data_IF_860646116778
#
_entry.id   IF_860646116778
#
_cell.length_a   1.000
_cell.length_b   1.000
_cell.length_c   1.000
_cell.angle_alpha   90.00
_cell.angle_beta   90.00
_cell.angle_gamma   90.00
#
_symmetry.space_group_name_H-M   'P 1'
#
loop_
_entity.id
_entity.type
_entity.pdbx_description
1 polymer ?
#
# COMPACT_ATOMS: atom_id res chain seq x y z
N UNK A 1 18.44 6.15 -14.65
CA UNK A 1 18.61 4.64 -14.39
C UNK A 1 17.97 3.90 -13.31
N UNK A 2 17.46 2.90 -13.23
CA UNK A 2 17.06 1.82 -12.20
C UNK A 2 18.19 1.27 -11.63
N UNK A 3 18.38 1.20 -10.19
CA UNK A 3 19.33 0.58 -9.91
C UNK A 3 19.42 -0.86 -9.95
N UNK A 4 19.98 -1.69 -9.61
CA UNK A 4 19.84 -3.76 -9.54
C UNK A 4 19.35 -3.68 -8.94
N UNK A 5 18.99 -3.17 -7.20
CA UNK A 5 18.23 -3.33 -5.95
C UNK A 5 16.84 -3.01 -6.35
N UNK A 6 16.96 -2.32 -6.96
CA UNK A 6 14.97 -1.36 -7.31
C UNK A 6 14.79 -2.64 -8.67
N UNK A 7 15.67 -2.66 -9.33
CA UNK A 7 15.25 -4.04 -10.65
C UNK A 7 14.75 -5.04 -10.38
N UNK A 8 16.01 -5.59 -9.36
CA UNK A 8 15.82 -6.89 -8.78
C UNK A 8 14.14 -7.07 -7.47
N UNK A 9 14.07 -6.34 -6.89
CA UNK A 9 13.28 -5.89 -5.90
C UNK A 9 11.36 -5.99 -7.08
N UNK A 10 11.74 -5.48 -8.02
CA UNK A 10 10.36 -5.42 -8.51
C UNK A 10 9.81 -6.66 -9.86
N UNK A 11 11.17 -7.06 -10.52
CA UNK A 11 11.18 -8.52 -11.01
C UNK A 11 10.84 -9.63 -10.14
N UNK A 12 11.19 -9.68 -8.63
CA UNK A 12 10.66 -10.80 -7.97
C UNK A 12 9.33 -10.50 -7.27
N UNK A 13 9.18 -9.08 -6.87
CA UNK A 13 8.13 -8.96 -6.33
C UNK A 13 6.50 -8.66 -7.56
N UNK A 14 6.68 -9.01 -8.59
CA UNK A 14 5.52 -8.91 -9.79
C UNK A 14 4.70 -9.97 -9.49
N UNK A 15 5.38 -11.19 -8.95
CA UNK A 15 3.53 -12.34 -8.84
C UNK A 15 2.98 -12.04 -8.02
N UNK A 16 3.51 -11.37 -6.81
CA UNK A 16 3.15 -10.87 -5.86
C UNK A 16 2.37 -9.57 -5.76
N UNK A 17 2.81 -8.60 -6.87
CA UNK A 17 1.84 -7.36 -6.88
C UNK A 17 0.49 -8.13 -7.72
N UNK A 18 0.74 -8.54 -9.15
CA UNK A 18 -0.53 -9.60 -9.95
C UNK A 18 -1.61 -10.11 -9.02
N UNK A 19 -1.16 -10.85 -8.03
CA UNK A 19 -2.06 -11.41 -7.29
C UNK A 19 -2.84 -10.46 -6.20
N UNK A 20 -2.02 -9.47 -5.79
CA UNK A 20 -2.92 -8.55 -5.17
C UNK A 20 -3.79 -7.47 -5.66
N UNK A 21 -3.32 -7.06 -7.18
CA UNK A 21 -4.02 -6.91 -8.27
C UNK A 21 -5.67 -7.15 -8.31
N UNK A 22 -5.20 -8.44 -8.83
CA UNK A 22 -6.32 -9.58 -8.82
C UNK A 22 -7.12 -9.87 -7.74
N UNK A 23 -6.62 -9.81 -6.61
CA UNK A 23 -7.74 -9.55 -5.22
C UNK A 23 -8.57 -7.95 -5.08
N UNK A 24 -8.14 -7.13 -5.67
CA UNK A 24 -8.90 -5.70 -5.76
C UNK A 24 -10.15 -5.65 -7.27
N UNK A 25 -9.76 -6.40 -8.15
CA UNK A 25 -10.31 -6.55 -9.32
C UNK A 25 -11.74 -6.34 -9.36
N UNK A 26 -12.18 -7.80 -8.53
CA UNK A 26 -13.82 -7.21 -8.31
C UNK A 26 -14.41 -5.64 -7.70
N UNK A 27 -13.55 -5.63 -6.60
CA UNK A 27 -13.99 -4.56 -6.01
C UNK A 27 -14.22 -2.80 -7.01
N UNK A 28 -12.44 -3.23 -7.73
CA UNK A 28 -12.25 -1.77 -8.52
C UNK A 28 -13.72 -2.02 -9.89
N UNK A 29 -13.79 -3.34 -10.29
CA UNK A 29 -15.08 -3.35 -10.90
C UNK A 29 -16.75 -3.38 -10.88
N UNK A 30 -16.64 -3.20 -9.51
CA UNK A 30 -18.17 -2.38 -9.00
C UNK A 30 -17.90 -0.90 -9.04
N UNK A 31 -17.34 -0.33 -8.96
CA UNK A 31 -17.05 1.13 -8.03
C UNK A 31 -17.89 1.82 -9.37
N UNK A 32 -18.89 2.60 -8.52
CA UNK A 32 -18.52 3.37 -6.93
C UNK A 32 -19.34 2.79 -6.46
N UNK A 33 -20.07 1.64 -6.42
CA UNK A 33 -21.11 0.98 -4.77
C UNK A 33 -20.39 0.39 -3.92
N UNK A 34 -18.99 -0.25 -4.63
CA UNK A 34 -17.57 -1.22 -3.82
C UNK A 34 -17.01 -0.22 -3.13
N UNK A 35 -16.96 1.44 -3.32
CA UNK A 35 -16.15 2.29 -2.80
C UNK A 35 -15.54 2.20 -1.21
N UNK A 36 -16.54 1.86 -0.51
CA UNK A 36 -16.61 1.68 0.92
C UNK A 36 -16.04 0.21 1.29
N UNK A 37 -15.93 -0.94 0.73
CA UNK A 37 -15.02 -2.04 0.55
C UNK A 37 -13.84 -1.89 -0.07
N UNK A 38 -13.15 -0.70 -0.96
CA UNK A 38 -12.34 -0.68 -1.41
C UNK A 38 -11.31 0.30 -0.22
N UNK A 39 -12.08 0.86 0.61
CA UNK A 39 -11.39 1.93 1.72
C UNK A 39 -11.15 1.27 2.75
N UNK A 40 -12.31 0.26 3.23
CA UNK A 40 -11.63 -0.63 4.03
C UNK A 40 -10.70 -1.77 4.26
N UNK A 41 -10.73 -2.23 2.83
CA UNK A 41 -9.70 -3.07 2.94
C UNK A 41 -8.14 -2.49 2.74
N UNK A 42 -7.61 -1.30 2.27
CA UNK A 42 -6.71 -0.44 2.55
C UNK A 42 -6.13 -0.24 4.18
N UNK A 43 -7.15 0.31 4.61
CA UNK A 43 -7.89 0.41 6.14
C UNK A 43 -7.32 -0.99 7.26
N UNK A 44 -7.48 -1.93 6.50
CA UNK A 44 -7.23 -2.72 7.52
C UNK A 44 -5.58 -3.53 7.05
N UNK A 45 -4.94 -3.15 5.75
CA UNK A 45 -3.48 -3.38 5.72
C UNK A 45 -2.46 -2.47 6.35
N UNK A 46 -2.92 -0.69 6.10
CA UNK A 46 -1.99 0.14 6.52
C UNK A 46 -1.78 0.16 7.98
N UNK A 47 -2.51 0.27 8.95
CA UNK A 47 -1.82 0.47 10.27
C UNK A 47 -1.16 -1.45 10.62
N UNK A 48 -1.62 -2.21 10.27
CA UNK A 48 -0.58 -3.43 10.10
C UNK A 48 0.82 -3.11 9.76
N UNK A 49 0.66 -2.59 8.62
CA UNK A 49 2.40 -2.13 8.02
C UNK A 49 3.18 -1.35 8.68
N UNK A 50 2.09 -0.12 9.08
CA UNK A 50 2.67 1.36 9.69
C UNK A 50 3.13 0.75 11.32
N UNK A 51 3.05 -0.25 11.88
CA UNK A 51 3.29 -0.72 12.95
C UNK A 51 4.41 -1.45 12.51
N UNK A 52 4.66 -2.51 12.19
CA UNK A 52 5.73 -3.40 12.06
C UNK A 52 6.77 -2.44 11.16
N UNK A 53 6.63 -1.13 10.70
CA UNK A 53 7.82 -0.24 10.29
C UNK A 53 8.20 0.68 11.31
N UNK A 54 7.14 1.43 12.61
CA UNK A 54 7.87 2.19 13.45
C UNK A 54 9.11 1.75 14.62
N UNK A 55 9.14 0.22 14.41
CA UNK A 55 10.59 0.24 15.08
C UNK A 55 11.77 0.59 14.49
N UNK A 56 12.00 0.64 12.80
CA UNK A 56 13.08 0.39 12.17
C UNK A 56 12.93 2.03 11.42
N UNK A 57 11.92 2.57 11.09
CA UNK A 57 11.91 3.69 10.12
C UNK A 57 11.13 4.93 11.06
N UNK A 58 12.02 6.24 10.66
CA UNK A 58 11.05 7.24 11.54
C UNK A 58 10.69 8.08 10.44
N UNK A 59 10.78 7.69 9.10
CA UNK A 59 10.26 8.69 8.04
C UNK A 59 8.73 7.85 7.74
N UNK A 60 7.60 8.13 7.96
CA UNK A 60 6.88 7.55 7.53
C UNK A 60 5.21 8.30 6.52
N UNK A 61 5.80 8.39 5.65
CA UNK A 61 4.91 9.01 4.49
C UNK A 61 3.18 8.40 4.67
N UNK A 62 3.56 7.29 4.95
CA UNK A 62 1.73 6.60 4.85
C UNK A 62 1.20 7.19 6.01
N UNK A 63 1.72 8.24 7.00
CA UNK A 63 1.02 8.48 7.83
C UNK A 63 -0.06 9.68 7.13
N UNK A 64 0.06 10.51 6.33
CA UNK A 64 -1.16 11.71 5.65
C UNK A 64 -2.07 10.54 4.84
N UNK A 65 -1.31 9.19 4.15
CA UNK A 65 -2.69 8.69 3.67
C UNK A 65 -3.40 8.00 4.64
N UNK A 66 -3.17 7.06 5.69
CA UNK A 66 -3.54 6.70 6.98
C UNK A 66 -5.06 7.93 7.04
N UNK A 67 -4.31 8.68 7.08
CA UNK A 67 -4.94 10.45 8.04
C UNK A 67 -6.15 10.41 7.10
N UNK A 68 -6.24 11.08 5.47
CA UNK A 68 -7.09 10.74 4.60
C UNK A 68 -7.82 9.57 4.67
N UNK A 69 -7.81 8.31 4.67
CA UNK A 69 -8.26 7.39 4.40
C UNK A 69 -8.95 7.01 5.42
N UNK A 70 -8.86 7.55 7.13
CA UNK A 70 -9.63 7.20 8.08
C UNK A 70 -10.80 8.74 8.18
N UNK A 71 -10.21 9.63 7.46
CA UNK A 71 -11.13 10.51 7.26
C UNK A 71 -12.27 10.45 6.28
N UNK A 72 -12.00 9.77 5.43
CA UNK A 72 -13.02 9.45 4.39
C UNK A 72 -13.80 8.07 4.88
N UNK A 73 -13.56 7.06 5.70
CA UNK A 73 -13.95 6.33 5.99
C UNK A 73 -15.26 7.06 6.96
N UNK A 74 -14.63 7.73 8.35
CA UNK A 74 -15.77 8.55 8.68
C UNK A 74 -16.52 8.96 8.18
N UNK A 75 -16.38 10.05 7.22
CA UNK A 75 -17.66 10.81 6.14
C UNK A 75 -18.61 10.04 5.63
N UNK A 76 -17.95 8.38 5.27
CA UNK A 76 -19.13 7.47 5.03
C UNK A 76 -19.86 6.85 5.83
N UNK A 77 -19.34 6.92 7.15
CA UNK A 77 -20.45 6.75 8.41
C UNK A 77 -19.68 5.17 8.46
N UNK A 78 -18.36 4.73 7.77
CA UNK A 78 -17.68 3.48 8.23
C UNK A 78 -16.86 3.79 9.11
N UNK A 79 -16.50 2.54 10.13
CA UNK A 79 -15.63 2.20 10.85
C UNK A 79 -14.27 1.36 9.93
N UNK A 80 -13.12 1.77 10.29
CA UNK A 80 -12.01 0.66 9.86
C UNK A 80 -12.20 -0.92 10.53
N UNK A 81 -11.91 -1.82 9.22
CA UNK A 81 -12.19 -3.04 10.19
C UNK A 81 -10.53 -3.54 10.84
N UNK A 82 -10.83 -4.58 11.74
CA UNK A 82 -9.86 -4.98 12.03
C UNK A 82 -8.21 -4.89 11.25
N UNK A 83 -6.98 -4.59 11.67
CA UNK A 83 -5.98 -4.53 10.78
C UNK A 83 -5.62 -6.19 10.63
N UNK A 84 -5.24 -6.71 9.56
CA UNK A 84 -4.66 -7.96 9.65
C UNK A 84 -3.20 -8.34 10.31
N UNK A 85 -3.06 -9.69 10.29
CA UNK A 85 -2.23 -9.69 11.34
C UNK A 85 -0.74 -9.57 9.89
N UNK A 86 0.34 -9.07 10.81
CA UNK A 86 2.03 -9.16 9.87
C UNK A 86 2.94 -9.07 11.09
N UNK A 87 3.56 -10.29 10.77
CA UNK A 87 4.99 -10.53 11.38
C UNK A 87 5.31 -9.28 11.79
N UNK A 88 6.65 -9.01 12.75
CA UNK A 88 7.59 -7.68 13.02
C UNK A 88 8.51 -7.89 11.87
N UNK A 89 9.07 -7.22 11.37
CA UNK A 89 9.91 -6.94 10.43
C UNK A 89 11.29 -6.83 11.01
N UNK A 90 12.47 -7.43 10.95
CA UNK A 90 13.87 -7.58 11.65
C UNK A 90 14.68 -6.81 11.13
N UNK A 91 14.94 -5.80 10.06
CA UNK A 91 15.59 -4.78 9.87
C UNK A 91 15.37 -3.97 8.91
N UNK A 92 15.89 -2.78 8.72
CA UNK A 92 15.61 -1.39 7.93
C UNK A 92 15.54 -1.93 6.66
N UNK A 93 16.16 -3.13 5.79
CA UNK A 93 16.20 -3.33 4.45
C UNK A 93 14.79 -3.78 3.96
N UNK A 94 13.97 -4.93 5.27
CA UNK A 94 12.66 -5.41 5.10
C UNK A 94 11.40 -4.13 5.58
N UNK A 95 12.24 -3.18 6.16
CA UNK A 95 11.41 -1.91 6.21
C UNK A 95 11.11 -0.93 5.04
N UNK A 96 12.38 -1.31 4.03
CA UNK A 96 12.42 -0.33 2.74
C UNK A 96 11.59 -0.82 1.97
N UNK A 97 11.26 -2.45 1.63
CA UNK A 97 11.00 -2.81 1.08
C UNK A 97 9.04 -2.80 1.47
N UNK A 98 8.43 -3.23 2.64
CA UNK A 98 7.17 -2.95 2.99
C UNK A 98 7.40 -1.23 2.61
N UNK A 99 7.87 0.00 2.79
CA UNK A 99 7.37 1.21 2.09
C UNK A 99 8.08 1.41 0.12
N UNK A 100 8.11 0.51 -0.40
CA UNK A 100 8.18 0.47 -1.33
C UNK A 100 7.05 0.21 -2.22
N UNK A 101 6.67 -1.08 -1.35
CA UNK A 101 5.24 -1.41 -1.60
C UNK A 101 3.79 -0.27 -1.25
N UNK A 102 4.11 0.57 -0.32
CA UNK A 102 3.01 1.44 0.15
C UNK A 102 3.09 2.53 -0.78
N UNK A 103 4.14 2.98 -1.44
CA UNK A 103 4.61 4.20 -2.07
C UNK A 103 4.19 3.56 -3.77
N UNK A 104 4.45 2.80 -4.15
CA UNK A 104 4.26 2.09 -5.07
C UNK A 104 2.59 2.09 -5.30
N UNK A 105 1.87 2.05 -4.35
CA UNK A 105 0.21 1.65 -4.48
C UNK A 105 -0.41 3.22 -4.95
N UNK A 106 0.28 4.54 -4.86
CA UNK A 106 -0.11 5.85 -5.32
C UNK A 106 -0.01 5.80 -6.63
N UNK A 107 0.79 5.16 -7.25
CA UNK A 107 0.51 4.98 -8.64
C UNK A 107 -1.08 4.48 -9.35
N UNK A 108 -1.39 3.44 -8.41
CA UNK A 108 -3.00 2.91 -8.60
C UNK A 108 -4.14 4.10 -8.45
N UNK A 109 -4.19 4.59 -7.51
CA UNK A 109 -5.17 6.00 -6.90
C UNK A 109 -5.85 6.88 -8.37
N UNK A 110 -4.70 6.98 -9.32
CA UNK A 110 -5.75 7.82 -10.17
C UNK A 110 -6.81 7.16 -11.54
N UNK A 111 -7.02 5.73 -11.26
CA UNK A 111 -8.24 5.17 -11.92
C UNK A 111 -9.25 5.34 -11.08
N UNK A 112 -9.37 4.62 -9.94
CA UNK A 112 -10.46 4.75 -9.02
C UNK A 112 -10.77 5.95 -9.50
N UNK A 113 -9.94 6.90 -8.34
CA UNK A 113 -10.75 8.69 -8.47
C UNK A 113 -11.40 8.72 -9.83
N UNK A 114 -11.52 8.64 -10.46
CA UNK A 114 -12.12 8.75 -12.24
C UNK A 114 -13.43 8.67 -11.83
N UNK A 115 -13.64 7.50 -11.12
CA UNK A 115 -15.15 6.70 -11.06
C UNK A 115 -15.81 6.80 -10.17
N UNK A 116 -15.22 7.75 -8.61
CA UNK A 116 -15.87 8.10 -8.07
C UNK A 116 -16.58 9.26 -8.13
N UNK A 117 -18.23 9.41 -7.57
CA UNK A 117 -18.88 10.62 -7.80
C UNK A 117 -18.03 11.80 -6.81
N UNK A 118 -18.31 13.21 -7.53
CA UNK A 118 -17.94 14.21 -6.27
C UNK A 118 -18.08 14.39 -4.97
N UNK A 119 -19.68 13.42 -4.61
CA UNK A 119 -20.22 13.46 -3.39
C UNK A 119 -19.68 12.87 -2.67
N UNK A 120 -18.58 12.33 -3.09
CA UNK A 120 -17.96 10.88 -2.32
C UNK A 120 -16.83 11.63 -2.03
N UNK A 121 -16.43 11.13 -0.44
CA UNK A 121 -14.89 11.94 -0.07
C UNK A 121 -13.86 11.04 -0.65
N UNK A 122 -12.63 11.97 -1.04
CA UNK A 122 -12.01 11.65 -2.10
C UNK A 122 -10.65 11.78 -1.79
N UNK A 123 -10.24 12.21 -0.13
CA UNK A 123 -8.92 12.43 0.55
C UNK A 123 -7.75 11.41 0.06
N UNK A 124 -8.27 10.41 0.03
CA UNK A 124 -7.36 9.11 0.22
C UNK A 124 -6.81 8.62 -1.34
N UNK A 125 -7.50 8.98 -2.04
CA UNK A 125 -7.26 8.65 -3.67
C UNK A 125 -6.42 9.57 -4.15
N UNK A 126 -6.52 11.16 -3.57
CA UNK A 126 -6.26 12.49 -3.92
C UNK A 126 -5.05 12.41 -3.41
N UNK A 127 -4.89 12.64 -2.10
CA UNK A 127 -3.13 12.18 -1.93
C UNK A 127 -2.44 10.70 -1.89
N UNK A 128 -2.51 9.97 -2.88
CA UNK A 128 -2.16 9.28 -3.66
C UNK A 128 -1.37 10.11 -4.59
N UNK A 129 -2.16 11.01 -5.29
CA UNK A 129 -1.71 11.70 -6.98
C UNK A 129 -0.03 12.48 -6.49
N UNK A 130 0.23 12.48 -4.64
CA UNK A 130 1.60 13.34 -4.90
C UNK A 130 2.49 12.15 -4.40
N UNK A 131 3.12 12.23 -5.94
CA UNK A 131 4.37 11.23 -6.07
C UNK A 131 5.58 11.58 -5.41
N UNK A 132 5.82 12.98 -4.86
CA UNK A 132 7.14 12.92 -3.96
C UNK A 132 8.02 12.10 -3.39
N UNK A 133 6.87 11.23 -1.95
CA UNK A 133 7.27 9.91 -0.89
C UNK A 133 7.84 8.93 -2.30
N UNK A 134 6.97 8.79 -2.71
CA UNK A 134 7.25 7.44 -4.40
C UNK A 134 8.94 7.37 -4.64
N UNK A 135 8.87 9.61 -5.50
CA UNK A 135 10.25 9.76 -5.82
C UNK A 135 11.46 9.09 -4.62
N UNK A 136 11.23 9.35 -3.11
CA UNK A 136 12.62 9.42 -2.44
C UNK A 136 12.88 7.62 -1.92
N UNK A 137 11.59 6.98 -2.12
CA UNK A 137 11.83 5.41 -1.90
C UNK A 137 12.72 4.83 -3.24
N UNK A 138 12.55 5.55 -4.14
CA UNK A 138 13.38 5.13 -5.98
C UNK A 138 15.08 5.18 -5.17
N UNK A 139 14.82 7.12 -4.51
CA UNK A 139 16.44 7.28 -4.16
C UNK A 139 16.84 6.22 -3.49
N UNK A 140 15.79 6.04 -2.72
CA UNK A 140 16.71 4.97 -1.36
C UNK A 140 16.84 3.35 -2.04
N UNK A 141 15.91 3.13 -3.02
CA UNK A 141 16.26 1.36 -3.82
C UNK A 141 17.54 1.79 -4.33
N UNK A 142 17.91 3.21 -5.13
CA UNK A 142 18.91 3.43 -5.73
C UNK A 142 20.46 3.45 -5.03
N UNK A 143 20.05 3.73 -3.33
CA UNK A 143 21.55 3.98 -2.47
C UNK A 143 21.72 2.27 -2.05
N UNK A 144 20.20 1.61 -1.93
CA UNK A 144 20.83 0.33 -0.95
C UNK A 144 22.06 -0.51 -1.91
N UNK A 145 22.30 -1.02 -0.86
CA UNK A 145 23.23 -2.04 -1.07
C UNK A 145 22.71 -3.67 -1.81
N UNK A 146 23.79 -3.96 -2.42
CA UNK A 146 23.48 -5.39 -3.12
C UNK A 146 23.03 -7.08 -1.95
N UNK A 147 24.00 -6.42 -1.27
CA UNK A 147 23.81 -7.71 0.19
C UNK A 147 22.44 -7.57 0.79
N UNK A 148 21.52 -6.66 0.50
CA UNK A 148 19.98 -5.87 1.34
C UNK A 148 19.62 -6.08 0.19
N UNK A 149 19.61 -7.20 -0.69
CA UNK A 149 18.22 -6.82 -1.33
C UNK A 149 17.30 -7.95 -1.78
N UNK A 150 17.64 -9.23 -0.77
CA UNK A 150 17.04 -10.40 0.17
C UNK A 150 15.92 -10.02 0.78
N UNK A 151 16.44 -9.12 1.88
CA UNK A 151 15.54 -8.71 2.48
C UNK A 151 14.97 -7.48 2.43
N UNK A 152 14.81 -6.53 1.61
CA UNK A 152 13.99 -5.81 0.32
C UNK A 152 12.74 -6.20 0.13
N UNK A 153 13.40 -7.48 -0.65
CA UNK A 153 12.26 -8.30 -1.04
C UNK A 153 11.24 -8.99 -0.25
N UNK A 154 12.14 -9.54 0.46
CA UNK A 154 11.02 -10.06 2.28
C UNK A 154 9.92 -9.24 2.29
N UNK A 155 10.71 -7.75 3.07
CA UNK A 155 9.54 -6.92 3.42
C UNK A 155 8.77 -6.57 2.63
N UNK A 156 9.07 -6.21 0.99
CA UNK A 156 7.93 -6.20 0.10
C UNK A 156 6.79 -7.03 -0.51
N UNK A 157 7.44 -8.33 -0.58
CA UNK A 157 6.00 -9.51 -0.37
C UNK A 157 5.32 -9.97 1.06
N UNK A 158 5.85 -9.20 2.30
CA UNK A 158 5.33 -8.73 3.58
C UNK A 158 4.24 -8.09 2.89
N UNK A 159 4.35 -6.70 2.65
CA UNK A 159 3.06 -5.58 2.49
C UNK A 159 1.99 -6.49 1.15
N UNK A 160 2.49 -6.92 -0.16
CA UNK A 160 1.80 -7.03 -0.38
C UNK A 160 0.45 -8.38 -0.35
N UNK A 161 0.84 -9.35 0.80
CA UNK A 161 0.50 -10.22 1.38
C UNK A 161 -0.71 -9.72 2.11
N UNK A 162 -0.26 -8.50 2.89
CA UNK A 162 -1.10 -8.03 3.76
C UNK A 162 -2.20 -7.31 3.22
N UNK A 163 -1.79 -6.59 2.27
CA UNK A 163 -3.14 -6.22 1.37
C UNK A 163 -4.12 -6.79 0.31
N UNK A 164 -3.40 -7.81 0.19
CA UNK A 164 -3.86 -9.28 -0.54
C UNK A 164 -5.28 -10.01 0.23
N UNK A 165 -4.61 -10.03 1.96
CA UNK A 165 -5.25 -10.77 2.50
C UNK A 165 -6.40 -9.59 3.28
N UNK A 166 -6.22 -8.58 2.76
CA UNK A 166 -7.23 -7.54 3.22
C UNK A 166 -8.16 -7.27 2.17
N UNK A 167 -7.95 -7.51 0.91
CA UNK A 167 -8.85 -7.30 -0.05
C UNK A 167 -9.78 -8.22 -0.15
N UNK A 168 -8.84 -9.41 0.06
CA UNK A 168 -9.67 -11.08 -0.16
C UNK A 168 -10.91 -10.92 0.68
N UNK A 169 -10.59 -10.48 1.91
CA UNK A 169 -11.74 -10.34 3.45
C UNK A 169 -12.76 -10.05 3.11
N UNK A 170 -12.62 -8.54 2.17
CA UNK A 170 -13.83 -7.49 2.19
C UNK A 170 -14.28 -7.33 0.86
N UNK A 171 -13.93 -8.77 0.02
CA UNK A 171 -14.64 -8.56 -1.39
C UNK A 171 -15.70 -8.56 -1.76
N UNK A 172 -16.68 -7.96 -2.22
CA UNK A 172 -17.96 -8.06 -2.26
C UNK A 172 -18.36 -9.23 -3.23
N UNK A 173 -19.14 -10.48 -2.35
CA UNK A 173 -19.62 -11.34 -2.67
C UNK A 173 -20.89 -11.50 -3.51
#
# INVERSE_FOLDING_TARGET
MISPVHLAVRTATLPDHKRTEESFAATLARLPDSYGPYLQAHASAFPAVGRALAPVWDWAPWQERWHDLSADLAKMGLAPPPAVELAPISSAAEGLGMIYVLEDSRMGSALPLKSIPSELPTAYLRGGLNMAPWHRVKALLDEALSETEADVIVGARAAFRAFERAARALAPH
#
